data_IF_740620739619
#
_entry.id   IF_740620739619
#
_cell.length_a   1.000
_cell.length_b   1.000
_cell.length_c   1.000
_cell.angle_alpha   90.00
_cell.angle_beta   90.00
_cell.angle_gamma   90.00
#
_symmetry.space_group_name_H-M   'P 1'
#
loop_
_entity.id
_entity.type
_entity.pdbx_description
1 polymer ?
#
# COMPACT_ATOMS: atom_id res chain seq x y z
N UNK A 1 -6.09 49.97 27.12
CA UNK A 1 -6.61 48.50 27.21
C UNK A 1 -6.29 47.92 26.09
N UNK A 2 -6.55 48.58 24.42
CA UNK A 2 -6.58 48.43 23.71
C UNK A 2 -5.14 47.83 23.39
N UNK A 3 -3.92 48.28 23.62
CA UNK A 3 -2.56 47.95 23.54
C UNK A 3 -2.11 46.62 24.00
N UNK A 4 -2.21 46.22 25.25
CA UNK A 4 -2.08 45.19 25.56
C UNK A 4 -2.64 44.12 25.00
N UNK A 5 -4.25 44.16 24.22
CA UNK A 5 -5.00 43.24 23.70
C UNK A 5 -4.46 43.06 22.09
N UNK A 6 -3.81 44.53 21.55
CA UNK A 6 -3.41 44.34 20.18
C UNK A 6 -2.00 43.91 20.08
N UNK A 7 -1.20 44.15 21.31
CA UNK A 7 0.19 43.14 21.36
C UNK A 7 -0.08 41.87 21.54
N UNK A 8 -1.21 41.18 22.77
CA UNK A 8 -1.33 39.83 23.02
C UNK A 8 -1.90 39.00 21.37
N UNK A 9 -2.62 39.62 20.94
CA UNK A 9 -2.74 39.39 19.04
C UNK A 9 -1.96 39.08 18.18
N UNK A 10 -0.77 40.31 18.59
CA UNK A 10 0.31 40.45 17.56
C UNK A 10 1.31 38.58 17.62
N UNK A 11 1.38 38.75 18.98
CA UNK A 11 2.22 37.49 19.44
C UNK A 11 1.53 36.34 19.77
N UNK A 12 0.05 36.25 19.77
CA UNK A 12 -0.44 34.51 18.97
C UNK A 12 -0.11 34.87 17.89
N UNK A 13 -0.06 35.59 16.68
CA UNK A 13 0.35 35.02 15.79
C UNK A 13 2.15 34.96 15.38
N UNK A 14 2.59 35.49 16.10
CA UNK A 14 4.26 34.85 16.21
C UNK A 14 4.23 33.46 16.79
N UNK A 15 3.92 33.27 17.97
CA UNK A 15 3.72 31.93 18.80
C UNK A 15 2.87 30.92 17.57
N UNK A 16 2.08 30.68 16.54
CA UNK A 16 1.48 30.10 15.38
C UNK A 16 2.67 29.55 15.56
N UNK A 17 3.43 28.52 16.28
CA UNK A 17 4.38 26.89 16.37
C UNK A 17 3.90 27.05 15.11
N UNK A 18 5.53 26.42 14.14
CA UNK A 18 5.63 25.90 13.35
C UNK A 18 5.08 24.35 13.45
N UNK A 19 3.51 23.86 13.43
CA UNK A 19 3.22 22.62 13.46
C UNK A 19 4.05 22.25 12.03
N UNK A 20 5.15 21.56 12.26
CA UNK A 20 5.67 20.63 11.81
C UNK A 20 4.53 19.27 11.10
N UNK A 21 3.39 19.68 10.27
CA UNK A 21 2.53 18.80 9.79
C UNK A 21 3.26 17.49 9.76
N UNK A 22 3.41 16.65 10.91
CA UNK A 22 3.89 15.26 11.22
C UNK A 22 3.01 14.65 9.94
N UNK A 23 3.50 13.99 8.64
CA UNK A 23 3.17 13.99 7.66
C UNK A 23 2.56 12.52 7.35
N UNK A 24 1.15 12.50 7.22
CA UNK A 24 0.31 11.68 7.38
C UNK A 24 1.19 10.00 6.87
N UNK A 25 1.53 9.27 7.68
CA UNK A 25 2.35 8.10 6.83
C UNK A 25 1.31 7.52 6.04
N UNK A 26 1.91 7.07 4.18
CA UNK A 26 1.29 6.11 3.58
C UNK A 26 1.29 4.72 3.72
N UNK A 27 0.55 4.16 4.64
CA UNK A 27 0.63 2.65 4.86
C UNK A 27 0.02 1.90 3.87
N UNK A 28 0.80 0.88 3.25
CA UNK A 28 0.61 -0.09 2.19
C UNK A 28 0.64 -1.75 2.48
N UNK A 29 0.04 -2.66 2.69
CA UNK A 29 -0.50 -4.01 3.04
C UNK A 29 -0.08 -4.54 1.98
N UNK A 30 0.94 -5.62 1.71
CA UNK A 30 0.98 -6.15 0.05
C UNK A 30 0.76 -7.73 0.42
N UNK A 31 -0.35 -8.11 0.24
CA UNK A 31 0.00 -9.90 -0.01
C UNK A 31 0.44 -10.73 -0.78
N UNK A 32 1.71 -11.23 -0.73
CA UNK A 32 2.22 -11.70 -1.82
C UNK A 32 2.07 -13.22 -1.82
N UNK A 33 1.50 -14.16 -3.11
CA UNK A 33 1.20 -15.37 -3.58
C UNK A 33 -0.24 -16.08 -2.48
N UNK A 34 -0.67 -17.36 -2.34
CA UNK A 34 -1.74 -17.84 -2.00
C UNK A 34 -2.30 -16.83 -0.78
N UNK A 35 -1.14 -17.54 0.37
CA UNK A 35 -1.87 -17.07 1.94
C UNK A 35 -1.69 -15.62 2.01
N UNK A 36 -1.07 -15.05 1.50
CA UNK A 36 -1.17 -13.40 1.78
C UNK A 36 -1.73 -12.60 1.17
N UNK A 37 -2.41 -13.60 -0.77
CA UNK A 37 -3.77 -13.15 -0.79
C UNK A 37 -5.08 -13.53 -0.21
N UNK A 38 -4.71 -14.46 0.86
CA UNK A 38 -5.77 -14.87 1.44
C UNK A 38 -6.25 -14.16 3.20
N UNK A 39 -5.02 -13.71 3.37
CA UNK A 39 -5.13 -12.35 4.10
C UNK A 39 -4.93 -10.94 3.53
N UNK A 40 -4.73 -10.55 2.62
CA UNK A 40 -5.36 -9.06 2.45
C UNK A 40 -6.66 -9.15 1.66
N UNK A 41 -6.93 -10.30 1.39
CA UNK A 41 -8.74 -10.33 1.21
C UNK A 41 -9.53 -10.55 2.55
N UNK A 42 -9.10 -10.78 3.31
CA UNK A 42 -9.86 -10.58 4.84
C UNK A 42 -9.50 -9.30 5.33
N UNK A 43 -8.43 -8.74 5.22
CA UNK A 43 -8.28 -7.37 5.75
C UNK A 43 -9.17 -6.43 4.72
N UNK A 44 -9.21 -6.45 3.71
CA UNK A 44 -10.09 -5.94 2.87
C UNK A 44 -11.53 -6.04 3.44
N UNK A 45 -11.84 -7.21 3.24
CA UNK A 45 -13.29 -7.31 4.07
C UNK A 45 -14.06 -7.01 5.01
N UNK A 46 -12.90 -6.46 6.27
CA UNK A 46 -12.71 -6.11 7.45
C UNK A 46 -12.71 -4.65 7.86
N UNK A 47 -12.62 -4.21 6.17
CA UNK A 47 -12.88 -2.92 6.45
C UNK A 47 -11.67 -2.14 6.93
N UNK A 48 -10.07 -2.23 7.21
CA UNK A 48 -9.38 -1.47 7.52
C UNK A 48 -9.38 -0.28 7.01
N UNK A 49 -9.21 0.34 8.08
CA UNK A 49 -8.53 2.17 7.24
C UNK A 49 -7.24 2.53 7.47
N UNK A 50 -6.59 3.23 6.78
CA UNK A 50 -5.67 3.92 7.00
C UNK A 50 -4.52 3.05 6.23
N UNK A 51 -4.65 2.35 5.44
CA UNK A 51 -4.09 1.38 4.90
C UNK A 51 -4.48 1.00 3.39
N UNK A 52 -3.70 0.98 2.14
CA UNK A 52 -3.89 0.38 0.82
C UNK A 52 -3.61 -1.10 0.80
N UNK A 53 -4.80 -1.73 0.61
CA UNK A 53 -5.01 -3.23 0.34
C UNK A 53 -4.23 -3.46 -0.95
N UNK A 54 -2.97 -4.62 -1.08
CA UNK A 54 -2.33 -4.57 -1.92
C UNK A 54 -2.50 -6.09 -2.50
N UNK A 55 -3.31 -7.04 -3.34
CA UNK A 55 -3.13 -8.72 -3.83
C UNK A 55 -1.72 -8.06 -4.78
N UNK A 56 -0.35 -9.56 -4.73
CA UNK A 56 0.18 -9.63 -5.63
C UNK A 56 0.30 -11.17 -6.22
N UNK A 57 0.58 -11.59 -6.86
CA UNK A 57 0.24 -13.07 -6.80
C UNK A 57 1.24 -13.26 -8.64
N UNK A 58 1.14 -14.61 -8.80
CA UNK A 58 2.05 -14.91 -10.20
C UNK A 58 0.46 -16.26 -10.71
N UNK A 59 -0.65 -16.50 -9.83
CA UNK A 59 -2.03 -17.38 -10.72
C UNK A 59 -2.97 -16.09 -10.61
N UNK A 60 -3.32 -15.94 -12.13
CA UNK A 60 -4.17 -14.88 -12.17
C UNK A 60 -5.77 -15.65 -11.29
N UNK A 61 -5.84 -16.90 -11.22
CA UNK A 61 -7.40 -17.14 -10.88
C UNK A 61 -7.07 -16.76 -9.52
N UNK A 62 -6.43 -17.32 -8.90
CA UNK A 62 -6.20 -16.84 -7.22
C UNK A 62 -6.21 -14.83 -7.18
N UNK A 63 -5.64 -14.57 -8.13
CA UNK A 63 -5.86 -12.80 -7.70
C UNK A 63 -7.15 -12.29 -8.15
N UNK A 64 -8.08 -12.95 -9.43
CA UNK A 64 -8.94 -12.29 -9.90
C UNK A 64 -10.29 -12.75 -8.65
N UNK A 65 -10.03 -14.09 -7.99
CA UNK A 65 -11.12 -13.92 -6.27
C UNK A 65 -10.30 -13.35 -5.14
N UNK A 66 -9.23 -12.34 -5.37
CA UNK A 66 -8.89 -12.02 -3.87
C UNK A 66 -9.26 -10.51 -3.79
N UNK A 67 -10.16 -9.87 -3.12
CA UNK A 67 -10.43 -8.58 -3.25
C UNK A 67 -9.05 -7.60 -2.41
N UNK A 68 -8.90 -6.58 -3.06
CA UNK A 68 -8.19 -6.11 -2.75
C UNK A 68 -8.01 -4.39 -3.36
N UNK A 69 -8.02 -2.81 -3.07
CA UNK A 69 -7.82 -1.77 -3.69
C UNK A 69 -6.89 -2.29 -4.73
N UNK A 70 -5.98 -2.97 -5.04
CA UNK A 70 -5.15 -2.92 -5.89
C UNK A 70 -4.32 -4.21 -5.84
N UNK A 71 -4.52 -4.69 -7.24
CA UNK A 71 -4.18 -6.20 -7.64
C UNK A 71 -3.30 -6.24 -8.48
N UNK A 72 -1.90 -7.32 -8.36
CA UNK A 72 -1.01 -7.08 -9.23
C UNK A 72 -0.84 -8.67 -9.81
N UNK A 73 -0.42 -9.15 -10.84
CA UNK A 73 -0.10 -10.20 -11.61
C UNK A 73 1.34 -9.96 -11.97
N UNK A 74 2.12 -10.82 -10.74
CA UNK A 74 3.72 -10.67 -11.38
C UNK A 74 4.24 -11.70 -12.51
N UNK A 75 5.29 -11.52 -13.18
CA UNK A 75 5.77 -12.98 -14.11
C UNK A 75 4.32 -12.80 -15.18
N UNK A 76 3.83 -12.37 -15.69
CA UNK A 76 2.68 -12.57 -16.81
C UNK A 76 3.47 -13.40 -17.85
N UNK A 77 4.40 -12.97 -18.60
CA UNK A 77 5.65 -13.40 -19.34
C UNK A 77 5.85 -15.14 -19.14
N UNK A 78 6.66 -14.99 -17.77
CA UNK A 78 7.23 -16.08 -16.72
C UNK A 78 6.38 -17.45 -16.89
N UNK A 79 5.06 -17.21 -16.30
CA UNK A 79 4.00 -18.39 -15.52
C UNK A 79 2.43 -18.09 -16.55
N UNK A 80 2.72 -17.08 -17.58
CA UNK A 80 1.26 -17.49 -18.25
C UNK A 80 -0.18 -16.66 -17.29
N UNK A 81 0.25 -16.46 -16.28
CA UNK A 81 -0.71 -16.53 -15.27
C UNK A 81 -1.44 -17.58 -14.32
N UNK A 82 -0.31 -18.71 -14.49
CA UNK A 82 -0.86 -20.10 -14.27
C UNK A 82 0.05 -20.13 -12.79
N UNK A 83 0.40 -19.40 -11.85
CA UNK A 83 1.65 -19.85 -10.87
C UNK A 83 2.88 -20.05 -11.20
N UNK A 84 3.47 -19.77 -9.98
CA UNK A 84 4.96 -20.44 -9.69
C UNK A 84 5.25 -21.83 -9.46
N UNK A 85 4.07 -22.51 -9.08
CA UNK A 85 4.13 -23.96 -8.79
C UNK A 85 4.12 -24.56 -7.85
N UNK A 86 5.08 -23.60 -6.49
CA UNK A 86 5.25 -24.11 -5.57
C UNK A 86 7.13 -23.49 -5.61
N UNK A 87 7.49 -23.68 -6.92
CA UNK A 87 9.07 -23.32 -7.00
C UNK A 87 9.71 -21.61 -6.87
N UNK A 88 10.05 -21.54 -5.35
CA UNK A 88 10.50 -20.10 -5.07
C UNK A 88 11.12 -19.25 -6.04
N UNK A 89 12.12 -19.88 -6.88
CA UNK A 89 12.93 -19.33 -8.15
C UNK A 89 12.26 -18.53 -8.71
N UNK A 90 11.40 -19.51 -9.44
CA UNK A 90 10.44 -19.08 -9.96
C UNK A 90 9.44 -18.15 -9.87
N UNK A 91 9.02 -17.44 -8.26
CA UNK A 91 8.34 -16.68 -7.70
C UNK A 91 9.40 -15.24 -7.73
N UNK A 92 10.49 -15.50 -7.05
CA UNK A 92 11.86 -14.67 -7.41
C UNK A 92 11.55 -13.86 -8.89
N UNK A 93 12.05 -14.81 -9.91
CA UNK A 93 11.94 -14.28 -11.54
C UNK A 93 10.83 -13.67 -11.56
N UNK A 94 9.81 -14.02 -11.59
CA UNK A 94 8.38 -13.06 -11.71
C UNK A 94 8.53 -12.36 -10.51
N UNK A 95 8.67 -11.73 -9.70
CA UNK A 95 8.85 -10.25 -9.24
C UNK A 95 10.14 -9.64 -9.84
N UNK A 96 10.97 -10.09 -10.30
CA UNK A 96 12.13 -9.60 -11.15
C UNK A 96 11.21 -8.97 -12.00
N UNK A 97 10.87 -9.83 -13.09
CA UNK A 97 10.00 -9.36 -14.61
C UNK A 97 9.14 -7.88 -14.15
N UNK A 98 8.56 -8.69 -13.21
CA UNK A 98 7.37 -7.20 -12.93
C UNK A 98 8.16 -5.93 -12.32
N UNK A 99 9.34 -5.75 -11.94
CA UNK A 99 9.67 -5.34 -10.85
C UNK A 99 9.31 -3.86 -11.13
N UNK A 100 9.28 -2.98 -12.31
CA UNK A 100 8.62 -1.79 -12.36
C UNK A 100 7.51 -1.96 -12.37
N UNK A 101 6.63 -2.58 -12.27
CA UNK A 101 5.29 -2.72 -11.58
C UNK A 101 5.13 -2.04 -10.35
N UNK A 102 6.08 -2.97 -9.64
CA UNK A 102 6.10 -3.31 -8.13
C UNK A 102 6.45 -1.69 -7.74
N UNK A 103 7.38 -1.07 -8.29
CA UNK A 103 8.00 0.25 -7.55
C UNK A 103 7.09 1.09 -8.31
N UNK A 104 5.92 1.18 -8.70
CA UNK A 104 4.94 2.44 -9.35
C UNK A 104 3.77 2.06 -8.19
N UNK A 105 3.78 0.90 -7.44
CA UNK A 105 2.47 0.26 -6.67
C UNK A 105 2.70 1.80 -5.23
#
# INVERSE_FOLDING_TARGET
MDFIVQDALKNEKAMGGNEEVVGQAKIKVIGAGGAGGNMVNWLYNKGIQGAEIVACNTDQQHLDMTDADRKFLIGKDLTKGLGAGGWPERGAEAAQESIAQIKDT
#
